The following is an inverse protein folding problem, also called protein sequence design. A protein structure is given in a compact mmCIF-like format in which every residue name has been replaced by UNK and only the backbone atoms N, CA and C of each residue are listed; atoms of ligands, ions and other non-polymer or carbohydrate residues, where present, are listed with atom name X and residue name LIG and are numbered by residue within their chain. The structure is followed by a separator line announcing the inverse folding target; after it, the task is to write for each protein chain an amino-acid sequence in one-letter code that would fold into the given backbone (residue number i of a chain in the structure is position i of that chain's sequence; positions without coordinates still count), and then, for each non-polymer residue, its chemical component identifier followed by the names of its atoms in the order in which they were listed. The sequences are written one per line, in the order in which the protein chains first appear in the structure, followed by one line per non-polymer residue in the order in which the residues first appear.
data_IF_217422351695
#
_entry.id   IF_217422351695
#
_cell.length_a   1.000
_cell.length_b   1.000
_cell.length_c   1.000
_cell.angle_alpha   90.00
_cell.angle_beta   90.00
_cell.angle_gamma   90.00
#
_symmetry.space_group_name_H-M   'P 1'
#
loop_
_entity.id
_entity.type
_entity.pdbx_description
1 polymer ?
#
# COMPACT_ATOMS: atom_id res chain seq x y z
N UNK A 1 21.44 0.84 -1.20
CA UNK A 1 21.07 -0.11 -1.97
C UNK A 1 19.68 -0.93 -1.22
N UNK A 2 20.05 -1.99 -0.61
CA UNK A 2 18.61 -2.33 -0.01
C UNK A 2 17.67 -1.71 0.64
N UNK A 3 18.09 -0.62 1.20
CA UNK A 3 16.79 0.24 1.72
C UNK A 3 15.70 0.73 0.44
N UNK A 4 16.66 1.49 -0.75
CA UNK A 4 15.99 1.54 -1.80
C UNK A 4 14.72 0.52 -2.49
N UNK A 5 15.64 -1.09 -2.43
CA UNK A 5 14.80 -2.06 -2.96
C UNK A 5 13.39 -2.16 -2.15
N UNK A 6 13.56 -2.84 -0.47
CA UNK A 6 12.38 -2.27 0.24
C UNK A 6 11.44 -1.20 0.40
N UNK A 7 12.01 -0.41 -0.36
CA UNK A 7 11.24 0.80 -0.81
C UNK A 7 10.50 0.77 -1.85
N UNK A 8 10.54 0.07 -3.34
CA UNK A 8 10.20 0.45 -3.99
C UNK A 8 9.30 -0.75 -3.97
N UNK A 9 9.56 -1.79 -2.89
CA UNK A 9 8.80 -3.34 -2.61
C UNK A 9 7.30 -2.86 -1.57
N UNK A 10 7.82 -2.10 -0.93
CA UNK A 10 6.61 -1.63 0.13
C UNK A 10 6.25 -0.19 -0.98
N UNK A 11 6.24 0.17 -1.77
CA UNK A 11 5.50 1.51 -2.80
C UNK A 11 4.58 0.47 -3.98
N UNK A 12 5.23 -0.69 -4.25
CA UNK A 12 4.57 -1.68 -5.06
C UNK A 12 3.27 -2.07 -4.42
N UNK A 13 3.50 -2.81 -3.44
CA UNK A 13 2.55 -3.69 -1.91
C UNK A 13 1.55 -2.59 -1.92
N UNK A 14 1.59 -1.31 -1.48
CA UNK A 14 0.91 -0.12 -1.21
C UNK A 14 -0.32 -0.01 -1.99
N UNK A 15 0.74 0.61 -3.34
CA UNK A 15 -0.26 0.32 -4.89
C UNK A 15 -1.05 -0.92 -5.42
N UNK A 16 -1.01 -2.20 -4.73
CA UNK A 16 -1.59 -2.92 -5.02
C UNK A 16 -2.67 -3.39 -4.05
N UNK A 17 -2.50 -2.66 -2.56
CA UNK A 17 -3.69 -2.73 -1.50
C UNK A 17 -4.63 -1.60 -2.21
N UNK A 18 -4.12 -0.39 -2.11
CA UNK A 18 -4.86 0.98 -3.05
C UNK A 18 -6.02 0.92 -3.66
N UNK A 19 -5.36 -0.07 -5.21
CA UNK A 19 -5.94 -0.53 -6.17
C UNK A 19 -6.96 -1.95 -5.99
N UNK A 20 -6.28 -2.73 -5.58
CA UNK A 20 -7.47 -4.11 -4.98
C UNK A 20 -8.62 -4.03 -4.08
N UNK A 21 -7.85 -3.75 -2.97
CA UNK A 21 -9.19 -3.79 -1.65
C UNK A 21 -10.17 -2.96 -2.31
N UNK A 22 -10.29 -2.23 -2.46
CA UNK A 22 -11.87 -1.73 -2.98
C UNK A 22 -12.74 -2.56 -4.12
N UNK A 23 -11.99 -3.34 -4.63
CA UNK A 23 -12.98 -3.96 -5.56
C UNK A 23 -13.11 -5.78 -4.75
N UNK A 24 -12.98 -5.81 -3.81
CA UNK A 24 -13.20 -6.83 -2.85
C UNK A 24 -14.24 -6.98 -1.57
N UNK A 25 -15.11 -5.90 -2.32
CA UNK A 25 -16.10 -5.89 -1.85
C UNK A 25 -17.54 -6.78 -0.96
N UNK A 26 -17.15 -8.38 -1.20
CA UNK A 26 -18.18 -9.29 -1.69
C UNK A 26 -17.57 -10.18 0.01
N UNK A 27 -16.49 -9.96 0.63
CA UNK A 27 -15.77 -10.68 1.63
C UNK A 27 -15.37 -9.54 2.77
N UNK A 28 -15.75 -8.80 2.70
CA UNK A 28 -15.07 -7.45 3.52
C UNK A 28 -16.36 -6.51 3.79
N UNK A 29 -16.73 -5.81 5.00
CA UNK A 29 -17.32 -4.78 5.29
C UNK A 29 -16.35 -3.39 4.67
N UNK A 30 -17.15 -2.68 4.38
CA UNK A 30 -16.26 -1.23 3.49
C UNK A 30 -15.81 -0.55 4.24
N UNK A 31 -15.97 -0.39 5.46
CA UNK A 31 -14.99 0.42 6.97
C UNK A 31 -13.61 -0.58 6.57
N UNK A 32 -13.24 -1.94 6.64
CA UNK A 32 -12.23 -2.93 6.24
C UNK A 32 -11.46 -2.18 4.80
N UNK A 33 -12.07 -2.19 3.68
CA UNK A 33 -11.83 -1.77 2.58
C UNK A 33 -11.32 -0.74 2.76
N UNK A 34 -11.59 0.64 3.37
CA UNK A 34 -11.88 1.75 3.19
C UNK A 34 -9.83 1.57 4.18
N UNK A 35 -10.00 0.99 5.22
CA UNK A 35 -8.85 0.71 6.12
C UNK A 35 -7.62 0.28 5.70
N UNK A 36 -7.99 -0.69 4.70
CA UNK A 36 -6.90 -1.14 3.87
C UNK A 36 -5.94 -0.23 2.52
N UNK A 37 -7.15 0.69 2.11
CA UNK A 37 -6.87 1.99 1.39
C UNK A 37 -5.76 2.89 2.18
N UNK A 38 -6.25 3.10 3.19
CA UNK A 38 -5.35 4.22 3.76
C UNK A 38 -3.82 3.22 4.26
N UNK A 39 -3.96 2.13 4.38
CA UNK A 39 -2.93 0.95 5.08
C UNK A 39 -1.77 1.20 3.91
N UNK A 40 -2.45 1.48 2.31
CA UNK A 40 -1.79 0.88 1.36
C UNK A 40 -1.30 2.33 0.71
N UNK A 41 -1.74 4.03 1.31
CA UNK A 41 -1.58 4.74 1.00
C UNK A 41 0.02 5.13 2.15
N UNK A 42 -0.15 4.67 3.07
CA UNK A 42 0.76 4.67 4.20
C UNK A 42 2.08 4.02 4.00
N UNK A 43 2.19 3.10 3.11
CA UNK A 43 2.95 1.96 2.39
C UNK A 43 3.47 2.67 1.42
N UNK A 44 3.14 3.52 0.44
CA UNK A 44 3.59 4.07 -0.69
C UNK A 44 4.12 5.17 -0.41
N UNK A 45 3.94 6.07 0.94
CA UNK A 45 4.66 7.06 1.35
C UNK A 45 5.89 6.40 1.83
N UNK A 46 6.09 5.49 2.86
CA UNK A 46 6.66 5.12 3.40
C UNK A 46 8.02 4.27 2.38
N UNK A 47 7.20 3.66 1.20
CA UNK A 47 7.82 3.35 0.23
C UNK A 47 8.85 4.29 -0.69
N UNK A 48 8.35 5.52 -0.61
CA UNK A 48 8.79 7.05 -1.69
C UNK A 48 10.01 7.63 -0.36
N UNK A 49 9.76 7.68 0.85
CA UNK A 49 10.58 7.80 1.63
C UNK A 49 11.58 7.31 1.53
N UNK A 50 11.88 5.85 1.47
CA UNK A 50 12.73 4.81 1.54
C UNK A 50 13.80 4.79 0.40
N UNK A 51 13.12 5.14 -0.98
CA UNK A 51 13.56 4.73 -1.89
C UNK A 51 14.38 6.44 -2.05
N UNK A 52 14.05 7.48 -1.79
CA UNK A 52 14.82 8.96 -1.79
C UNK A 52 15.91 8.93 -0.26
N UNK A 53 15.74 8.18 0.34
CA UNK A 53 17.37 7.57 1.13
C UNK A 53 18.45 6.98 0.40
#
# INVERSE_FOLDING_TARGET
MVTKIIGAGSFLLGLLIVVGFPWIRTYQPESMARAGVLIGILLIVIGIFLMKI
#
